data_IF_336479038315
#
_entry.id   IF_336479038315
#
_cell.length_a   1.000
_cell.length_b   1.000
_cell.length_c   1.000
_cell.angle_alpha   90.00
_cell.angle_beta   90.00
_cell.angle_gamma   90.00
#
_symmetry.space_group_name_H-M   'P 1'
#
loop_
_entity.id
_entity.type
_entity.pdbx_description
1 polymer ?
#
# COMPACT_ATOMS: atom_id res chain seq x y z
N UNK A 1 54.86 -49.36 -0.41
CA UNK A 1 53.43 -48.52 0.14
C UNK A 1 52.90 -50.03 0.88
N UNK A 2 52.21 -49.18 1.89
CA UNK A 2 51.68 -50.31 2.52
C UNK A 2 50.21 -50.95 1.99
N UNK A 3 49.49 -52.18 2.47
CA UNK A 3 49.20 -53.53 1.66
C UNK A 3 47.92 -52.88 1.62
N UNK A 4 47.08 -51.81 2.85
CA UNK A 4 45.74 -50.87 2.80
C UNK A 4 46.29 -49.98 1.51
N UNK A 5 46.87 -48.98 1.11
CA UNK A 5 47.20 -48.68 0.11
C UNK A 5 46.66 -49.48 -1.07
N UNK A 6 47.55 -50.75 -1.16
CA UNK A 6 47.25 -51.54 -2.42
C UNK A 6 46.01 -51.89 -2.18
N UNK A 7 45.10 -52.76 -1.65
CA UNK A 7 44.00 -53.29 -1.49
C UNK A 7 42.96 -51.69 -1.74
N UNK A 8 42.68 -50.62 -1.18
CA UNK A 8 42.11 -49.62 -1.57
C UNK A 8 42.09 -49.07 -3.18
N UNK A 9 43.51 -49.32 -3.67
CA UNK A 9 43.82 -48.91 -5.33
C UNK A 9 43.24 -50.03 -6.19
N UNK A 10 43.18 -51.31 -5.75
CA UNK A 10 42.73 -52.43 -6.82
C UNK A 10 41.23 -52.61 -6.55
N UNK A 11 40.79 -52.00 -4.94
CA UNK A 11 39.22 -51.67 -5.37
C UNK A 11 38.64 -51.13 -6.55
N UNK A 12 39.76 -49.26 -6.27
CA UNK A 12 38.95 -48.45 -6.87
C UNK A 12 39.10 -49.29 -8.24
N UNK A 13 40.54 -49.16 -8.84
CA UNK A 13 40.56 -49.86 -10.51
C UNK A 13 39.63 -51.42 -10.40
N UNK A 14 38.92 -51.59 -9.82
CA UNK A 14 38.34 -52.94 -10.26
C UNK A 14 36.53 -52.17 -10.71
N UNK A 15 36.57 -51.39 -9.55
CA UNK A 15 35.29 -50.26 -9.74
C UNK A 15 35.78 -49.69 -11.32
N UNK A 16 36.32 -48.74 -11.32
CA UNK A 16 36.76 -48.15 -12.92
C UNK A 16 36.51 -49.46 -13.75
N UNK A 17 37.22 -50.28 -13.62
CA UNK A 17 37.11 -51.13 -14.62
C UNK A 17 35.68 -52.00 -14.83
N UNK A 18 35.02 -52.35 -13.88
CA UNK A 18 33.41 -51.80 -14.55
C UNK A 18 32.74 -51.24 -15.03
N UNK A 19 32.82 -50.06 -14.51
CA UNK A 19 32.28 -48.80 -15.10
C UNK A 19 32.38 -49.08 -16.61
N UNK A 20 33.69 -49.05 -16.61
CA UNK A 20 34.08 -49.12 -18.54
C UNK A 20 33.03 -50.28 -19.03
N UNK A 21 33.03 -51.20 -18.50
CA UNK A 21 32.85 -52.83 -18.70
C UNK A 21 30.77 -52.54 -19.48
N UNK A 22 30.86 -51.48 -18.72
CA UNK A 22 29.36 -51.45 -18.22
C UNK A 22 29.12 -50.43 -19.88
N UNK A 23 29.99 -49.56 -19.79
CA UNK A 23 29.68 -48.58 -20.79
C UNK A 23 30.24 -49.05 -22.08
N UNK A 24 30.98 -49.76 -22.47
CA UNK A 24 31.66 -50.92 -23.66
C UNK A 24 29.95 -51.48 -23.77
N UNK A 25 29.28 -52.45 -23.19
CA UNK A 25 28.44 -53.37 -23.15
C UNK A 25 27.14 -52.33 -23.71
N UNK A 26 27.21 -51.16 -23.14
CA UNK A 26 26.16 -50.09 -23.92
C UNK A 26 25.94 -49.91 -25.20
N UNK A 27 27.30 -49.19 -25.54
CA UNK A 27 27.93 -49.11 -26.98
C UNK A 27 28.10 -50.63 -27.83
N UNK A 28 28.09 -51.61 -27.45
CA UNK A 28 27.95 -52.74 -28.32
C UNK A 28 26.81 -53.07 -28.39
N UNK A 29 25.69 -53.07 -27.51
CA UNK A 29 24.15 -53.10 -28.06
C UNK A 29 23.55 -52.30 -29.07
N UNK A 30 24.19 -50.70 -28.45
CA UNK A 30 23.56 -49.90 -29.57
C UNK A 30 24.36 -50.10 -31.04
N UNK A 31 25.81 -50.19 -31.22
CA UNK A 31 26.19 -51.15 -32.70
C UNK A 31 25.11 -52.20 -33.29
N UNK A 32 25.16 -53.56 -32.46
CA UNK A 32 24.68 -54.57 -32.99
C UNK A 32 22.99 -54.16 -33.12
N UNK A 33 22.01 -53.25 -32.71
CA UNK A 33 21.12 -52.15 -33.30
C UNK A 33 20.94 -51.84 -34.31
N UNK A 34 22.15 -51.07 -34.65
CA UNK A 34 22.45 -50.54 -36.11
C UNK A 34 23.06 -51.44 -37.17
N UNK A 35 23.59 -52.26 -36.70
CA UNK A 35 24.26 -53.09 -38.00
C UNK A 35 22.82 -53.62 -38.49
N UNK A 36 22.40 -53.46 -40.04
CA UNK A 36 21.21 -54.06 -40.66
C UNK A 36 21.19 -55.32 -40.55
N UNK A 37 20.67 -55.67 -39.66
CA UNK A 37 20.16 -57.44 -40.03
C UNK A 37 19.35 -57.03 -41.56
N UNK A 38 19.78 -57.83 -42.32
CA UNK A 38 18.87 -58.43 -43.83
C UNK A 38 18.60 -56.44 -44.93
N UNK A 39 19.39 -56.00 -45.24
CA UNK A 39 19.16 -55.71 -46.33
C UNK A 39 19.29 -56.45 -48.01
N UNK A 40 18.08 -57.85 -47.48
CA UNK A 40 17.81 -58.27 -48.82
C UNK A 40 17.27 -57.73 -49.70
N UNK A 41 17.90 -57.35 -50.87
CA UNK A 41 17.73 -57.47 -51.88
C UNK A 41 15.78 -57.05 -52.58
N UNK A 42 15.47 -55.89 -52.57
CA UNK A 42 14.38 -55.05 -53.42
C UNK A 42 14.80 -54.86 -54.77
N UNK A 43 14.18 -55.78 -55.09
CA UNK A 43 14.80 -55.66 -57.09
C UNK A 43 13.67 -54.33 -56.90
N UNK A 44 13.96 -52.89 -57.67
CA UNK A 44 13.56 -52.63 -58.91
C UNK A 44 13.14 -53.05 -60.11
N UNK A 45 12.71 -53.16 -60.63
CA UNK A 45 12.20 -53.30 -62.01
C UNK A 45 12.58 -53.05 -63.05
N UNK A 46 13.73 -54.12 -63.88
CA UNK A 46 14.03 -53.95 -65.46
C UNK A 46 13.79 -55.35 -66.11
N UNK A 47 12.64 -55.75 -66.40
CA UNK A 47 12.33 -56.81 -67.63
C UNK A 47 12.82 -55.98 -68.67
N UNK A 48 14.04 -56.75 -69.25
CA UNK A 48 14.20 -57.23 -70.51
C UNK A 48 16.01 -58.03 -70.73
N UNK A 49 15.11 -58.70 -71.20
CA UNK A 49 16.71 -60.05 -72.17
C UNK A 49 17.55 -60.17 -71.29
N UNK A 50 17.55 -61.52 -71.37
CA UNK A 50 18.24 -62.55 -71.70
C UNK A 50 20.00 -62.74 -71.91
N UNK A 51 21.08 -63.51 -71.22
CA UNK A 51 22.23 -63.65 -71.79
C UNK A 51 23.13 -63.60 -70.64
N UNK A 52 23.40 -64.92 -70.43
CA UNK A 52 24.53 -65.73 -70.04
C UNK A 52 25.75 -64.99 -69.04
N UNK A 53 26.36 -65.95 -68.19
CA UNK A 53 27.24 -66.66 -67.95
C UNK A 53 28.48 -65.96 -67.86
N UNK A 54 29.48 -66.00 -66.59
CA UNK A 54 30.82 -66.48 -66.67
C UNK A 54 31.61 -65.20 -66.30
N UNK A 55 31.77 -65.48 -64.93
CA UNK A 55 33.51 -64.76 -64.23
C UNK A 55 34.63 -64.77 -65.14
N UNK A 56 35.85 -64.00 -65.08
CA UNK A 56 36.35 -63.97 -63.91
C UNK A 56 36.80 -62.78 -63.38
N UNK A 57 37.60 -62.63 -61.88
CA UNK A 57 38.58 -62.03 -61.33
C UNK A 57 39.24 -61.56 -62.12
N UNK A 58 39.82 -59.58 -62.50
CA UNK A 58 40.69 -59.30 -62.68
C UNK A 58 41.49 -58.30 -61.55
N UNK A 59 42.52 -58.81 -61.06
CA UNK A 59 43.17 -58.49 -59.53
C UNK A 59 43.90 -56.69 -59.68
N UNK A 60 43.50 -56.15 -58.76
CA UNK A 60 44.70 -55.33 -58.59
C UNK A 60 44.81 -53.92 -59.31
N UNK A 61 44.55 -52.31 -58.33
CA UNK A 61 45.29 -51.84 -58.20
C UNK A 61 45.25 -50.79 -56.89
N UNK A 62 45.97 -51.07 -56.00
CA UNK A 62 45.62 -50.24 -54.37
C UNK A 62 45.56 -48.70 -54.70
N UNK A 63 44.90 -48.28 -54.64
CA UNK A 63 44.54 -47.05 -54.22
C UNK A 63 44.31 -46.40 -52.36
N UNK A 64 46.13 -46.73 -51.59
CA UNK A 64 45.59 -46.38 -50.55
C UNK A 64 45.56 -44.89 -50.21
N UNK A 65 44.26 -44.61 -49.58
CA UNK A 65 44.09 -43.59 -48.77
C UNK A 65 42.80 -43.56 -48.88
N UNK A 66 42.14 -44.71 -47.98
CA UNK A 66 40.92 -44.40 -47.16
C UNK A 66 41.59 -43.52 -45.84
N UNK A 67 41.04 -42.42 -45.90
CA UNK A 67 41.32 -41.42 -44.88
C UNK A 67 40.95 -41.95 -43.57
N UNK A 68 41.48 -42.42 -42.67
CA UNK A 68 41.26 -42.89 -41.09
C UNK A 68 39.81 -42.26 -40.96
N UNK A 69 39.00 -43.76 -40.55
CA UNK A 69 37.54 -43.75 -40.17
C UNK A 69 37.10 -42.63 -39.87
N UNK A 70 35.68 -42.09 -40.66
CA UNK A 70 35.10 -41.45 -39.97
C UNK A 70 34.87 -42.18 -38.77
N UNK A 71 35.29 -42.06 -37.89
CA UNK A 71 34.71 -42.39 -35.91
C UNK A 71 33.71 -41.30 -35.82
N UNK A 72 32.27 -42.09 -36.21
CA UNK A 72 31.23 -41.17 -35.82
C UNK A 72 31.07 -41.78 -34.61
N UNK A 73 31.89 -40.58 -34.45
CA UNK A 73 31.84 -40.12 -32.22
C UNK A 73 30.44 -39.42 -32.23
N UNK A 74 29.65 -40.36 -31.73
CA UNK A 74 28.63 -40.01 -30.97
C UNK A 74 28.96 -38.46 -30.23
N UNK A 75 28.10 -37.61 -30.66
CA UNK A 75 27.59 -36.26 -29.78
C UNK A 75 27.64 -36.50 -28.01
N UNK A 76 28.14 -35.62 -27.10
CA UNK A 76 27.79 -35.31 -25.96
C UNK A 76 26.43 -36.41 -25.81
N UNK A 77 25.51 -35.51 -26.70
CA UNK A 77 23.85 -35.79 -26.07
C UNK A 77 23.50 -36.93 -26.60
N UNK A 78 23.71 -37.52 -28.08
CA UNK A 78 23.55 -38.62 -28.36
C UNK A 78 24.25 -40.04 -27.10
N UNK A 79 24.95 -39.48 -26.71
CA UNK A 79 26.14 -40.40 -25.59
C UNK A 79 24.82 -40.42 -23.90
N UNK A 80 24.26 -39.34 -23.83
CA UNK A 80 23.23 -39.66 -22.83
C UNK A 80 21.89 -39.94 -23.51
N UNK A 81 21.36 -39.67 -24.26
CA UNK A 81 20.36 -40.21 -24.94
C UNK A 81 20.50 -42.08 -24.91
N UNK A 82 21.57 -42.25 -25.32
CA UNK A 82 22.15 -43.59 -25.39
C UNK A 82 21.70 -43.80 -23.96
N UNK A 83 22.92 -43.87 -22.76
CA UNK A 83 22.74 -44.03 -21.39
C UNK A 83 21.00 -43.80 -20.68
N UNK A 84 20.39 -42.67 -21.24
CA UNK A 84 19.12 -42.76 -20.64
C UNK A 84 18.41 -43.78 -21.30
N UNK A 85 18.17 -44.03 -22.54
CA UNK A 85 17.79 -45.28 -22.90
C UNK A 85 17.75 -46.56 -22.40
N UNK A 86 19.20 -46.84 -22.32
CA UNK A 86 19.75 -47.94 -21.29
C UNK A 86 19.52 -48.37 -19.48
N UNK A 87 19.96 -46.82 -19.41
CA UNK A 87 19.28 -47.15 -17.66
C UNK A 87 17.53 -46.98 -17.63
N UNK A 88 16.85 -46.67 -18.55
CA UNK A 88 15.08 -46.83 -19.08
C UNK A 88 15.24 -48.58 -19.10
N UNK A 89 15.84 -49.37 -20.54
CA UNK A 89 15.68 -50.41 -20.68
C UNK A 89 16.29 -51.66 -19.48
N UNK A 90 16.87 -51.01 -18.61
CA UNK A 90 17.49 -51.79 -17.23
C UNK A 90 16.76 -51.26 -15.78
N UNK A 91 16.14 -50.91 -15.99
CA UNK A 91 14.83 -50.38 -15.26
C UNK A 91 13.15 -51.48 -15.26
N UNK A 92 13.43 -51.18 -16.69
CA UNK A 92 12.18 -52.26 -17.01
C UNK A 92 12.67 -53.96 -17.17
N UNK A 93 13.85 -54.36 -17.11
CA UNK A 93 14.60 -55.58 -17.42
C UNK A 93 14.49 -56.00 -15.62
N UNK A 94 15.05 -54.87 -14.83
CA UNK A 94 15.11 -55.45 -13.23
C UNK A 94 13.15 -55.49 -12.53
N UNK A 95 12.70 -54.53 -13.07
CA UNK A 95 11.31 -54.71 -13.12
C UNK A 95 10.48 -56.11 -13.50
N UNK A 96 10.84 -56.47 -14.12
CA UNK A 96 10.05 -57.72 -14.86
C UNK A 96 11.03 -58.99 -14.26
N UNK A 97 11.99 -58.68 -13.81
CA UNK A 97 12.56 -59.87 -12.85
C UNK A 97 12.02 -60.20 -11.62
N UNK A 98 11.79 -58.84 -11.02
CA UNK A 98 11.37 -58.17 -9.62
C UNK A 98 9.83 -59.31 -9.69
N UNK A 99 8.97 -58.64 -10.64
CA UNK A 99 7.62 -59.60 -10.81
C UNK A 99 7.62 -60.97 -11.26
N UNK A 100 8.60 -61.17 -11.80
CA UNK A 100 8.82 -63.10 -12.24
C UNK A 100 9.21 -63.47 -10.69
N UNK A 101 10.31 -63.06 -10.00
CA UNK A 101 10.54 -63.72 -8.93
C UNK A 101 9.44 -63.60 -7.83
N UNK A 102 8.86 -62.66 -7.88
CA UNK A 102 7.30 -63.02 -6.92
C UNK A 102 6.05 -63.71 -7.41
N UNK A 103 6.20 -63.48 -8.18
CA UNK A 103 5.44 -64.76 -9.02
C UNK A 103 5.88 -66.25 -8.86
N UNK A 104 7.19 -66.13 -9.04
CA UNK A 104 7.67 -68.19 -8.72
C UNK A 104 7.45 -67.61 -7.16
N UNK A 105 8.26 -67.11 -6.17
CA UNK A 105 7.96 -66.97 -4.84
C UNK A 105 6.46 -67.54 -4.14
N UNK A 106 5.40 -66.87 -4.49
CA UNK A 106 4.38 -66.88 -4.37
C UNK A 106 3.62 -68.11 -5.01
N UNK A 107 4.12 -69.09 -6.12
CA UNK A 107 3.55 -70.53 -6.74
C UNK A 107 4.24 -71.30 -5.50
N UNK A 108 5.77 -71.25 -4.88
CA UNK A 108 6.33 -71.71 -3.82
C UNK A 108 6.04 -71.84 -2.59
N UNK A 109 4.81 -70.62 -2.29
CA UNK A 109 4.85 -70.57 -1.12
C UNK A 109 2.93 -71.68 -0.89
N UNK A 110 2.53 -71.51 -2.07
CA UNK A 110 1.13 -71.94 -2.21
C UNK A 110 1.70 -73.39 -2.58
N UNK A 111 2.49 -74.03 -3.22
CA UNK A 111 2.84 -75.18 -2.98
C UNK A 111 3.33 -75.94 -1.46
N UNK A 112 3.62 -75.39 -0.96
CA UNK A 112 4.57 -75.41 0.71
C UNK A 112 3.63 -75.71 1.34
N UNK A 113 2.70 -74.65 1.28
CA UNK A 113 1.01 -74.92 1.93
C UNK A 113 0.38 -75.89 1.52
N UNK A 114 -0.28 -75.98 0.54
CA UNK A 114 -0.52 -77.25 -0.20
C UNK A 114 0.17 -78.61 0.57
N UNK A 115 1.13 -78.47 0.53
CA UNK A 115 1.86 -79.96 0.96
C UNK A 115 1.27 -80.13 2.55
N UNK A 116 1.30 -79.16 3.25
CA UNK A 116 1.74 -79.05 4.50
C UNK A 116 -0.39 -79.26 4.93
N UNK A 117 -0.92 -78.75 4.37
CA UNK A 117 -2.46 -79.44 4.19
C UNK A 117 -2.56 -80.43 4.10
N UNK A 118 -1.71 -81.50 2.98
CA UNK A 118 -1.74 -82.94 2.68
C UNK A 118 -0.78 -83.77 3.31
N UNK A 119 -0.14 -83.21 4.07
CA UNK A 119 0.72 -84.15 5.47
C UNK A 119 -0.42 -83.93 6.30
N UNK A 120 -0.62 -83.64 7.12
CA UNK A 120 -1.98 -83.55 8.05
C UNK A 120 -2.94 -84.02 7.71
N UNK A 121 -3.61 -84.21 6.76
CA UNK A 121 -4.67 -85.19 6.03
C UNK A 121 -4.14 -86.44 5.95
N UNK A 122 -3.44 -86.66 5.00
CA UNK A 122 -2.21 -88.01 5.05
C UNK A 122 -2.30 -88.37 6.05
N UNK A 123 -1.88 -87.81 7.64
CA UNK A 123 -1.94 -88.22 9.01
C UNK A 123 -2.98 -88.58 9.59
N UNK A 124 -4.00 -87.67 9.23
CA UNK A 124 -5.10 -88.38 9.81
C UNK A 124 -5.61 -89.33 9.30
N UNK A 125 -5.54 -89.48 7.86
CA UNK A 125 -6.49 -90.49 7.08
C UNK A 125 -5.60 -92.06 7.32
N UNK A 126 -4.62 -92.22 7.87
CA UNK A 126 -4.08 -93.48 8.58
C UNK A 126 -4.39 -93.84 9.47
N UNK A 127 -4.41 -92.29 10.56
CA UNK A 127 -5.50 -92.31 12.20
C UNK A 127 -6.44 -93.14 12.04
N UNK A 128 -7.44 -92.78 10.96
CA UNK A 128 -8.61 -93.17 11.04
C UNK A 128 -8.92 -94.83 10.55
N UNK A 129 -8.13 -94.90 9.24
CA UNK A 129 -7.32 -96.28 9.01
C UNK A 129 -7.44 -97.29 9.77
N UNK A 130 -6.49 -96.98 10.67
CA UNK A 130 -5.75 -97.87 11.83
C UNK A 130 -7.25 -98.33 12.96
N UNK A 131 -7.79 -97.10 13.04
CA UNK A 131 -8.46 -96.73 13.89
C UNK A 131 -10.09 -98.06 13.53
N UNK A 132 -10.65 -97.38 12.47
CA UNK A 132 -11.76 -97.93 11.89
C UNK A 132 -11.46 -99.44 10.85
N UNK A 133 -11.11 -99.59 10.35
CA UNK A 133 -10.35 -100.86 9.52
C UNK A 133 -9.43 -101.59 10.26
N UNK A 134 -8.19 -101.24 10.41
CA UNK A 134 -7.38 -102.18 10.60
C UNK A 134 -7.42 -103.17 12.59
N UNK A 135 -7.88 -101.97 13.32
CA UNK A 135 -8.35 -102.58 14.59
C UNK A 135 -9.50 -102.99 14.99
N UNK A 136 -10.61 -102.91 14.04
CA UNK A 136 -11.77 -103.60 13.98
C UNK A 136 -11.97 -105.10 13.24
N UNK A 137 -10.50 -105.01 12.63
CA UNK A 137 -11.27 -106.53 11.83
C UNK A 137 -10.07 -107.78 12.55
N UNK A 138 -8.56 -106.87 13.24
CA UNK A 138 -8.27 -107.60 14.23
C UNK A 138 -9.07 -108.38 15.21
N UNK A 139 -10.26 -107.69 15.69
CA UNK A 139 -11.02 -108.37 16.61
C UNK A 139 -12.17 -109.33 16.17
N UNK A 140 -12.40 -109.46 15.35
CA UNK A 140 -13.55 -109.83 14.70
C UNK A 140 -13.11 -110.94 13.57
N UNK A 141 -12.69 -112.25 13.58
CA UNK A 141 -13.00 -113.26 12.91
C UNK A 141 -13.13 -113.85 12.21
N UNK A 142 -13.37 -113.22 10.96
CA UNK A 142 -14.12 -112.95 9.09
C UNK A 142 -13.33 -112.74 8.31
N UNK A 143 -13.44 -113.38 7.22
CA UNK A 143 -12.91 -112.80 6.13
C UNK A 143 -13.85 -111.88 4.92
N UNK A 144 -14.66 -112.28 5.16
CA UNK A 144 -16.34 -111.97 4.23
C UNK A 144 -16.51 -110.59 5.32
N UNK A 145 -16.66 -110.66 6.46
CA UNK A 145 -16.75 -109.05 7.33
C UNK A 145 -15.74 -108.06 6.98
N UNK A 146 -14.58 -108.57 7.14
CA UNK A 146 -13.26 -107.70 6.93
C UNK A 146 -13.03 -107.35 5.54
N UNK A 147 -13.59 -107.94 4.44
CA UNK A 147 -13.39 -107.06 2.86
C UNK A 147 -14.86 -106.16 2.99
N UNK A 148 -15.96 -106.82 3.82
CA UNK A 148 -16.91 -105.58 3.14
C UNK A 148 -16.48 -104.26 3.93
N UNK A 149 -15.90 -104.27 5.09
CA UNK A 149 -15.70 -103.36 5.94
C UNK A 149 -14.58 -102.23 5.26
N UNK A 150 -13.48 -103.00 4.52
CA UNK A 150 -12.79 -102.20 3.42
C UNK A 150 -13.28 -101.90 2.64
N UNK A 151 -14.40 -102.40 1.95
CA UNK A 151 -15.20 -101.68 0.12
C UNK A 151 -16.04 -100.63 1.27
N UNK A 152 -16.95 -100.77 2.06
CA UNK A 152 -17.21 -99.51 2.47
C UNK A 152 -16.50 -98.19 3.16
N UNK A 153 -15.52 -98.29 3.55
CA UNK A 153 -14.81 -97.49 4.02
C UNK A 153 -14.38 -96.89 3.04
N UNK A 154 -13.54 -97.48 1.50
CA UNK A 154 -13.29 -96.87 0.03
C UNK A 154 -14.12 -96.01 -0.49
N UNK A 155 -15.70 -96.50 -0.28
CA UNK A 155 -16.82 -95.91 -1.27
C UNK A 155 -16.79 -94.68 0.08
N UNK A 156 -17.21 -94.71 0.86
CA UNK A 156 -17.33 -93.47 1.91
C UNK A 156 -16.42 -92.43 1.69
N UNK A 157 -14.56 -92.99 1.15
CA UNK A 157 -13.80 -91.81 1.00
C UNK A 157 -14.02 -91.10 -0.28
N UNK A 158 -14.12 -92.35 -1.14
CA UNK A 158 -14.67 -91.94 -2.66
C UNK A 158 -15.82 -90.80 -2.50
N UNK A 159 -16.76 -90.82 -1.20
CA UNK A 159 -18.44 -90.04 -1.87
C UNK A 159 -17.82 -88.63 -0.88
N UNK A 160 -16.91 -88.51 -0.18
CA UNK A 160 -16.14 -87.71 0.47
C UNK A 160 -15.03 -86.66 -0.19
N UNK A 161 -14.42 -87.21 -0.89
CA UNK A 161 -13.29 -86.61 -1.81
C UNK A 161 -14.28 -86.20 -2.75
N UNK A 162 -15.21 -86.50 -3.39
CA UNK A 162 -16.49 -85.65 -4.66
C UNK A 162 -16.73 -84.75 -3.70
N UNK A 163 -17.35 -84.61 -2.47
CA UNK A 163 -18.01 -83.52 -2.11
C UNK A 163 -16.82 -82.59 -1.81
N UNK A 164 -15.69 -82.86 -1.46
CA UNK A 164 -14.83 -82.25 -1.48
C UNK A 164 -14.32 -81.29 -2.62
N UNK A 165 -14.12 -82.06 -4.10
CA UNK A 165 -14.02 -81.75 -5.11
C UNK A 165 -15.14 -80.68 -5.30
N UNK A 166 -16.49 -80.86 -5.64
CA UNK A 166 -16.90 -79.96 -5.33
C UNK A 166 -17.04 -78.68 -4.57
N UNK A 167 -16.72 -78.77 -3.47
CA UNK A 167 -16.85 -77.51 -2.61
C UNK A 167 -15.40 -76.68 -3.06
N UNK A 168 -14.55 -76.95 -3.70
CA UNK A 168 -13.07 -76.54 -3.96
C UNK A 168 -13.95 -75.88 -5.15
N UNK A 169 -14.52 -76.73 -6.23
CA UNK A 169 -14.87 -76.25 -7.42
C UNK A 169 -15.49 -74.75 -6.93
N UNK A 170 -16.73 -74.77 -6.53
CA UNK A 170 -17.41 -73.80 -5.70
C UNK A 170 -16.63 -72.40 -5.07
N UNK A 171 -16.14 -72.72 -4.76
CA UNK A 171 -14.84 -71.75 -3.94
C UNK A 171 -14.15 -71.19 -5.14
N UNK A 172 -13.25 -72.01 -6.37
CA UNK A 172 -12.98 -71.20 -6.90
C UNK A 172 -13.69 -70.64 -7.73
N UNK A 173 -14.72 -70.96 -8.39
CA UNK A 173 -15.48 -70.22 -9.61
C UNK A 173 -16.47 -68.68 -8.71
N UNK A 174 -16.09 -68.79 -6.87
CA UNK A 174 -16.38 -67.21 -6.37
C UNK A 174 -15.49 -66.32 -6.44
N UNK A 175 -13.96 -66.93 -6.36
CA UNK A 175 -12.67 -66.38 -6.22
C UNK A 175 -12.60 -65.71 -7.87
N UNK A 176 -12.95 -66.51 -8.83
CA UNK A 176 -12.77 -66.16 -9.98
C UNK A 176 -13.45 -64.84 -10.27
N UNK A 177 -14.87 -64.47 -9.88
CA UNK A 177 -15.99 -63.57 -10.01
C UNK A 177 -15.04 -62.37 -8.67
N UNK A 178 -14.40 -62.87 -7.46
CA UNK A 178 -14.01 -61.56 -7.14
C UNK A 178 -12.72 -61.26 -7.62
N UNK A 179 -12.20 -61.95 -8.39
CA UNK A 179 -11.30 -61.30 -8.76
C UNK A 179 -11.02 -60.30 -9.76
N UNK A 180 -12.71 -60.77 -10.86
CA UNK A 180 -12.88 -60.09 -12.40
C UNK A 180 -13.49 -58.56 -11.34
N UNK A 181 -14.29 -58.72 -10.13
CA UNK A 181 -14.68 -56.96 -9.57
C UNK A 181 -13.65 -56.50 -9.58
N UNK A 182 -12.57 -57.25 -8.96
CA UNK A 182 -11.33 -55.71 -7.92
C UNK A 182 -10.51 -55.21 -9.29
N UNK A 183 -10.34 -56.57 -10.53
CA UNK A 183 -9.82 -55.73 -11.55
C UNK A 183 -10.50 -54.75 -12.21
N UNK A 184 -11.83 -54.61 -12.27
CA UNK A 184 -12.84 -53.91 -12.93
C UNK A 184 -13.10 -52.56 -11.77
N UNK A 185 -12.64 -52.68 -10.51
CA UNK A 185 -12.74 -51.42 -9.75
C UNK A 185 -11.44 -50.94 -9.15
N UNK A 186 -10.16 -51.56 -10.02
CA UNK A 186 -8.98 -51.20 -10.29
C UNK A 186 -8.77 -50.48 -11.36
N UNK A 187 -9.28 -50.76 -12.38
CA UNK A 187 -9.48 -50.25 -14.10
C UNK A 187 -10.19 -48.28 -13.86
N UNK A 188 -11.20 -48.88 -12.90
CA UNK A 188 -12.19 -47.82 -12.89
C UNK A 188 -11.40 -46.82 -11.69
N UNK A 189 -10.64 -46.93 -11.19
CA UNK A 189 -9.97 -46.33 -10.27
C UNK A 189 -8.21 -45.32 -11.07
N UNK A 190 -7.82 -46.12 -12.04
CA UNK A 190 -6.99 -45.89 -12.86
C UNK A 190 -7.69 -44.67 -13.49
N UNK A 191 -8.70 -45.39 -14.68
CA UNK A 191 -9.37 -44.47 -15.39
C UNK A 191 -9.98 -42.71 -14.45
N UNK A 192 -10.36 -42.92 -13.48
CA UNK A 192 -10.64 -41.71 -12.85
C UNK A 192 -9.26 -40.92 -11.96
N UNK A 193 -8.06 -41.70 -12.10
CA UNK A 193 -6.77 -40.88 -12.18
C UNK A 193 -6.46 -40.48 -13.12
N UNK A 194 -6.88 -41.04 -14.36
CA UNK A 194 -6.78 -40.41 -15.68
C UNK A 194 -7.40 -39.47 -15.92
N UNK A 195 -8.68 -39.67 -15.66
CA UNK A 195 -9.51 -38.07 -15.69
C UNK A 195 -9.30 -36.69 -15.19
N UNK A 196 -8.24 -37.06 -14.20
CA UNK A 196 -7.14 -35.83 -13.46
C UNK A 196 -5.96 -35.65 -14.27
N UNK A 197 -5.37 -35.46 -15.30
CA UNK A 197 -4.40 -35.39 -16.18
C UNK A 197 -3.07 -34.27 -15.36
N UNK A 198 -2.42 -34.52 -15.48
CA UNK A 198 -1.42 -33.82 -15.07
C UNK A 198 -0.90 -33.13 -15.44
N UNK A 199 -0.51 -32.80 -16.53
CA UNK A 199 -1.37 -31.70 -17.62
C UNK A 199 -2.49 -30.62 -17.15
N UNK A 200 -3.27 -31.11 -16.75
CA UNK A 200 -4.21 -30.03 -15.81
C UNK A 200 -3.73 -29.18 -14.79
N UNK A 201 -3.48 -30.69 -13.89
CA UNK A 201 -2.78 -29.68 -12.73
C UNK A 201 -1.36 -28.74 -12.86
N UNK A 202 -0.84 -29.33 -13.93
CA UNK A 202 0.07 -28.19 -14.08
C UNK A 202 -0.08 -27.24 -15.24
N UNK A 203 -1.12 -26.97 -15.78
CA UNK A 203 -2.14 -26.43 -16.24
C UNK A 203 -2.32 -24.94 -15.20
N UNK A 204 -2.92 -25.83 -13.75
CA UNK A 204 -3.95 -24.83 -12.75
C UNK A 204 -2.54 -24.22 -12.23
N UNK A 205 -1.66 -25.19 -12.01
CA UNK A 205 -0.38 -24.30 -11.41
C UNK A 205 0.06 -22.54 -12.29
N UNK A 206 0.40 -23.32 -13.67
CA UNK A 206 0.90 -22.30 -14.55
C UNK A 206 -0.01 -20.85 -14.62
N UNK A 207 -1.30 -21.03 -14.33
CA UNK A 207 -3.19 -20.29 -14.65
C UNK A 207 -2.80 -19.78 -12.75
N UNK A 208 -2.22 -20.33 -11.93
CA UNK A 208 -2.03 -19.87 -10.49
C UNK A 208 -0.88 -18.57 -10.08
N UNK A 209 0.36 -19.18 -11.14
CA UNK A 209 1.39 -18.37 -11.13
C UNK A 209 1.61 -17.25 -12.30
N UNK A 210 0.55 -17.44 -13.00
CA UNK A 210 0.12 -16.11 -14.16
C UNK A 210 -1.02 -15.08 -13.48
N UNK A 211 -1.80 -15.57 -12.09
CA UNK A 211 -2.65 -14.85 -11.63
C UNK A 211 -1.75 -14.12 -10.20
N UNK A 212 -0.96 -14.47 -9.67
CA UNK A 212 -0.08 -14.26 -9.07
C UNK A 212 0.83 -12.69 -9.24
N UNK A 213 1.89 -12.83 -10.07
CA UNK A 213 2.12 -12.53 -10.94
C UNK A 213 1.07 -10.96 -11.45
N UNK A 214 -0.13 -11.18 -11.56
CA UNK A 214 -0.74 -9.97 -12.28
C UNK A 214 -0.85 -9.04 -10.74
N UNK A 215 -1.48 -9.75 -9.89
CA UNK A 215 -1.66 -9.52 -8.36
C UNK A 215 -0.54 -8.71 -8.13
N UNK A 216 0.49 -8.61 -8.36
CA UNK A 216 1.98 -8.52 -8.05
C UNK A 216 2.20 -6.94 -8.38
N UNK A 217 2.04 -7.15 -9.94
CA UNK A 217 2.05 -6.33 -11.24
C UNK A 217 0.86 -4.87 -10.51
N UNK A 218 -0.24 -5.28 -10.43
CA UNK A 218 -1.56 -4.27 -9.76
C UNK A 218 -0.99 -3.62 -8.21
N UNK A 219 -0.64 -4.41 -7.38
CA UNK A 219 -0.32 -3.84 -6.09
C UNK A 219 1.09 -3.48 -6.22
N UNK A 220 2.28 -3.17 -7.33
CA UNK A 220 2.94 -2.27 -7.31
C UNK A 220 2.81 -0.74 -8.05
N UNK A 221 1.82 -1.21 -9.45
CA UNK A 221 1.07 0.01 -9.77
C UNK A 221 0.31 1.01 -8.66
N UNK A 222 -0.37 0.18 -7.85
CA UNK A 222 -1.00 0.54 -6.36
C UNK A 222 -0.32 1.61 -5.62
N UNK A 223 0.77 0.81 -5.31
CA UNK A 223 2.17 1.51 -4.36
C UNK A 223 2.17 2.82 -5.19
N UNK A 224 2.93 3.09 -6.78
CA UNK A 224 3.41 4.19 -6.99
C UNK A 224 2.10 5.22 -6.91
N UNK A 225 1.25 5.23 -7.49
CA UNK A 225 -0.11 5.83 -7.45
C UNK A 225 -0.16 6.17 -5.96
N UNK A 226 -0.12 5.01 -5.01
CA UNK A 226 -0.31 6.36 -3.42
C UNK A 226 0.57 6.91 -3.40
N UNK A 227 2.22 7.01 -3.81
CA UNK A 227 3.29 7.63 -3.97
C UNK A 227 2.86 9.26 -4.34
N UNK A 228 2.44 8.73 -5.52
CA UNK A 228 2.12 9.85 -6.55
C UNK A 228 1.17 10.84 -5.43
N UNK A 229 -0.27 10.39 -5.01
CA UNK A 229 -1.18 10.73 -4.57
C UNK A 229 -0.81 11.72 -3.39
N UNK A 230 0.31 10.89 -2.27
CA UNK A 230 0.49 11.08 -0.90
C UNK A 230 1.65 12.48 -1.64
N UNK A 231 2.55 13.07 -2.60
CA UNK A 231 3.40 14.12 -2.97
C UNK A 231 2.97 15.08 -3.59
N UNK A 232 1.37 14.45 -4.49
CA UNK A 232 0.92 15.59 -4.69
C UNK A 232 -0.13 16.10 -3.72
N UNK A 233 -0.80 16.06 -2.54
CA UNK A 233 -1.34 16.12 -1.82
C UNK A 233 0.14 17.28 -0.97
N UNK A 234 1.14 16.64 -0.59
CA UNK A 234 1.97 17.89 0.18
C UNK A 234 2.63 18.97 -1.04
N UNK A 235 2.51 18.65 -1.89
CA UNK A 235 2.46 20.15 -3.09
C UNK A 235 1.28 20.91 -2.92
N UNK A 236 0.16 20.31 -3.13
CA UNK A 236 -1.16 20.99 -3.03
C UNK A 236 -1.75 21.80 -1.14
N UNK A 237 -1.06 21.27 -0.29
CA UNK A 237 -1.08 21.85 0.88
C UNK A 237 -0.34 22.77 1.19
N UNK A 238 1.16 22.98 0.36
CA UNK A 238 1.94 23.60 0.37
C UNK A 238 1.29 24.89 -0.42
N UNK A 239 0.91 25.22 -1.37
CA UNK A 239 0.35 26.06 -2.38
C UNK A 239 -1.16 26.51 -1.35
N UNK A 240 -1.77 25.21 -0.75
CA UNK A 240 -2.65 25.77 -0.08
C UNK A 240 -2.44 26.71 1.18
N UNK A 241 -1.48 26.21 1.72
CA UNK A 241 -1.36 27.46 2.96
C UNK A 241 -0.28 28.54 2.37
N UNK A 242 0.29 28.70 1.27
CA UNK A 242 0.76 29.72 0.58
C UNK A 242 -0.38 31.02 0.39
N UNK A 243 -1.55 30.54 -0.37
CA UNK A 243 -2.50 31.23 -1.52
C UNK A 243 -3.27 31.93 0.25
N UNK A 244 -3.41 30.72 1.44
CA UNK A 244 -3.94 31.14 2.83
C UNK A 244 -3.10 32.69 3.28
N UNK A 245 -2.03 32.60 3.00
CA UNK A 245 -1.15 33.94 3.72
C UNK A 245 -1.01 35.16 2.76
N UNK A 246 -1.52 34.99 1.66
CA UNK A 246 -1.37 35.80 0.37
C UNK A 246 -2.88 36.43 0.67
N UNK A 247 -3.83 35.74 0.77
CA UNK A 247 -5.32 36.31 1.12
C UNK A 247 -5.65 36.85 2.38
N UNK A 248 -4.76 36.34 3.67
CA UNK A 248 -4.76 37.17 5.13
C UNK A 248 -4.13 38.90 4.39
N UNK A 249 -2.44 38.26 4.50
CA UNK A 249 -1.53 39.83 3.72
C UNK A 249 -3.24 40.69 2.63
N UNK A 250 -3.66 40.15 1.55
CA UNK A 250 -4.32 40.83 0.90
C UNK A 250 -5.31 41.96 1.88
N UNK A 251 -6.20 41.08 2.57
CA UNK A 251 -7.23 41.50 3.60
C UNK A 251 -6.47 42.72 4.42
N UNK A 252 -5.24 42.04 5.00
CA UNK A 252 -4.66 43.34 5.87
C UNK A 252 -4.46 44.40 5.41
N UNK A 253 -3.93 44.54 3.91
CA UNK A 253 -3.46 45.57 3.11
C UNK A 253 -4.88 46.37 2.49
N UNK A 254 -5.54 45.85 2.50
CA UNK A 254 -7.31 46.29 2.22
C UNK A 254 -7.12 47.10 3.25
N UNK A 255 -7.69 46.74 4.92
CA UNK A 255 -7.96 47.91 5.81
C UNK A 255 -6.70 48.71 5.81
N UNK A 256 -5.51 48.49 5.82
CA UNK A 256 -4.51 49.77 6.25
C UNK A 256 -4.86 50.40 5.36
N UNK A 257 -4.98 50.33 4.05
CA UNK A 257 -5.53 51.28 2.90
C UNK A 257 -6.56 51.90 3.49
N UNK A 258 -7.78 51.40 3.57
CA UNK A 258 -8.87 51.90 4.38
C UNK A 258 -8.70 52.98 5.31
N UNK A 259 -7.73 52.70 6.34
CA UNK A 259 -7.27 53.38 7.52
C UNK A 259 -6.45 54.50 7.23
N UNK A 260 -5.70 54.43 6.00
CA UNK A 260 -5.09 55.63 5.69
C UNK A 260 -5.62 56.46 4.59
N UNK A 261 -6.64 56.09 3.83
CA UNK A 261 -7.56 56.82 3.51
C UNK A 261 -8.62 57.60 4.29
N UNK A 262 -9.31 57.20 5.12
CA UNK A 262 -10.36 57.91 6.14
C UNK A 262 -9.39 58.99 7.01
N UNK A 263 -7.62 58.51 7.31
CA UNK A 263 -7.09 59.25 7.68
C UNK A 263 -6.05 60.49 7.09
N UNK A 264 -6.54 60.43 5.45
CA UNK A 264 -6.20 61.20 4.87
C UNK A 264 -7.18 62.14 4.79
N UNK A 265 -7.99 62.05 4.48
CA UNK A 265 -9.49 62.77 4.50
C UNK A 265 -9.88 63.95 5.56
N UNK A 266 -9.42 63.12 7.01
CA UNK A 266 -9.73 64.34 8.37
C UNK A 266 -8.44 64.97 7.57
N UNK A 267 -7.12 64.67 7.58
CA UNK A 267 -5.65 65.99 7.16
C UNK A 267 -6.42 66.71 6.31
N UNK A 268 -7.37 66.34 4.91
CA UNK A 268 -7.69 67.34 3.27
C UNK A 268 -8.30 67.90 4.80
N UNK A 269 -9.43 67.81 5.52
CA UNK A 269 -10.80 68.68 6.39
C UNK A 269 -9.94 69.88 6.98
N UNK A 270 -9.14 69.27 7.84
CA UNK A 270 -8.19 69.82 8.90
C UNK A 270 -7.43 71.09 7.92
N UNK A 271 -6.35 70.81 6.57
CA UNK A 271 -5.83 71.49 6.43
C UNK A 271 -6.62 72.48 5.19
N UNK A 272 -7.98 72.22 5.46
CA UNK A 272 -8.77 73.24 4.66
C UNK A 272 -9.60 74.59 5.72
N UNK A 273 -9.71 73.72 7.09
CA UNK A 273 -9.96 74.52 8.37
C UNK A 273 -8.93 75.29 8.45
N UNK A 274 -7.63 75.00 8.69
CA UNK A 274 -5.94 76.03 8.78
C UNK A 274 -6.42 76.69 7.61
N UNK A 275 -6.23 77.00 6.19
CA UNK A 275 -6.23 77.81 5.63
C UNK A 275 -7.20 78.65 5.08
N UNK A 276 -8.47 78.55 5.88
CA UNK A 276 -9.81 79.84 6.90
C UNK A 276 -9.17 80.09 7.17
N UNK A 277 -8.38 79.45 8.18
CA UNK A 277 -7.85 80.61 9.67
C UNK A 277 -6.91 81.27 9.10
N UNK A 278 -5.83 80.59 8.29
CA UNK A 278 -4.54 81.54 8.09
C UNK A 278 -5.16 82.59 7.15
N UNK A 279 -5.97 82.80 6.32
CA UNK A 279 -6.41 83.70 5.44
C UNK A 279 -7.37 85.11 6.72
N UNK A 280 -8.30 84.48 7.41
CA UNK A 280 -8.72 85.35 8.69
C UNK A 280 -7.76 85.92 9.25
N UNK A 281 -6.66 85.03 9.92
CA UNK A 281 -5.62 85.96 10.65
C UNK A 281 -4.65 86.80 9.70
N UNK A 282 -4.29 86.43 8.33
CA UNK A 282 -3.76 87.35 7.33
C UNK A 282 -4.46 88.48 7.50
N UNK A 283 -5.62 88.59 6.90
CA UNK A 283 -6.79 89.53 6.66
C UNK A 283 -6.51 91.06 7.77
N UNK A 284 -6.71 89.91 9.44
CA UNK A 284 -6.38 91.05 10.31
C UNK A 284 -5.14 91.52 10.43
N UNK A 285 -3.55 90.52 10.03
CA UNK A 285 -2.48 90.84 10.66
C UNK A 285 -2.40 92.41 9.42
N UNK A 286 -3.10 92.13 7.89
CA UNK A 286 -2.59 92.97 7.20
C UNK A 286 -3.71 94.41 7.49
N UNK A 287 -4.42 94.57 8.42
CA UNK A 287 -5.67 95.61 8.94
C UNK A 287 -4.59 96.20 10.25
N UNK A 288 -3.62 95.31 10.86
CA UNK A 288 -2.96 96.09 12.00
C UNK A 288 -2.00 96.79 11.71
N UNK A 289 -1.40 96.01 10.43
CA UNK A 289 -0.17 96.39 9.71
C UNK A 289 -0.28 98.01 9.22
N UNK A 290 -2.02 97.85 8.57
CA UNK A 290 -2.01 99.74 8.06
C UNK A 290 -2.45 100.55 9.08
N UNK A 291 -3.12 99.99 10.03
CA UNK A 291 -3.16 100.82 11.16
C UNK A 291 -2.10 101.23 11.55
N UNK A 292 -0.37 100.59 12.08
CA UNK A 292 0.23 100.60 12.45
C UNK A 292 1.37 101.73 11.19
N UNK A 293 1.35 101.67 10.26
CA UNK A 293 1.46 102.82 9.23
C UNK A 293 0.97 103.97 9.71
N UNK A 294 -0.66 103.89 9.32
CA UNK A 294 -1.49 105.07 9.32
C UNK A 294 -1.13 105.54 10.98
N UNK A 295 -0.85 105.33 12.11
CA UNK A 295 -0.08 105.50 12.91
C UNK A 295 0.69 106.72 13.08
N UNK A 296 0.61 107.70 13.72
CA UNK A 296 1.55 108.62 13.84
C UNK A 296 1.21 108.66 14.84
N UNK A 297 2.49 109.43 15.75
CA UNK A 297 2.42 109.50 17.25
C UNK A 297 2.22 111.21 17.16
N UNK A 298 1.06 111.38 17.80
CA UNK A 298 0.91 112.98 17.87
C UNK A 298 2.09 113.72 18.46
N UNK A 299 2.30 114.90 17.72
CA UNK A 299 3.39 115.66 18.49
C UNK A 299 3.23 116.04 19.77
N UNK A 300 4.33 115.90 20.72
CA UNK A 300 4.04 115.97 21.84
C UNK A 300 3.33 117.76 22.18
N UNK A 301 3.74 118.55 21.74
CA UNK A 301 2.80 119.70 21.87
C UNK A 301 1.42 119.82 21.93
N UNK A 302 0.61 118.99 20.89
CA UNK A 302 -0.64 119.02 20.95
C UNK A 302 -1.46 118.18 22.23
N UNK A 303 -0.37 117.31 22.70
CA UNK A 303 -0.24 116.48 23.99
C UNK A 303 -0.36 117.61 25.18
N UNK A 304 0.67 118.63 24.89
CA UNK A 304 0.69 119.59 25.85
C UNK A 304 -0.32 120.65 26.16
N UNK A 305 -0.75 121.39 24.67
CA UNK A 305 -1.98 121.72 24.27
C UNK A 305 -3.27 121.20 25.36
N UNK A 306 -3.56 120.34 24.79
CA UNK A 306 -4.83 119.90 25.29
C UNK A 306 -4.71 119.08 27.16
N UNK A 307 -3.33 119.39 27.41
CA UNK A 307 -3.51 119.40 28.97
C UNK A 307 -3.35 120.33 29.43
N UNK A 308 -2.99 121.50 29.16
CA UNK A 308 -3.25 122.91 29.44
C UNK A 308 -4.67 123.57 29.42
N UNK A 309 -5.68 122.80 28.53
CA UNK A 309 -6.73 122.92 28.17
C UNK A 309 -7.61 122.38 29.38
N UNK A 310 -7.27 121.12 29.51
CA UNK A 310 -7.11 120.53 30.53
C UNK A 310 -7.57 121.20 32.12
N UNK A 311 -5.91 121.63 32.17
CA UNK A 311 -5.98 122.14 33.17
C UNK A 311 -6.33 123.79 33.64
N UNK A 312 -6.44 124.74 32.12
CA UNK A 312 -7.15 125.56 32.43
C UNK A 312 -8.73 125.40 32.77
N UNK A 313 -9.68 124.47 32.57
CA UNK A 313 -11.06 124.11 32.56
C UNK A 313 -10.98 123.72 34.21
N UNK A 314 -9.99 122.85 34.81
CA UNK A 314 -9.46 122.39 35.94
C UNK A 314 -9.51 124.07 36.91
N UNK A 315 -9.05 124.33 36.60
CA UNK A 315 -8.84 126.30 37.15
C UNK A 315 -9.93 127.28 36.99
N UNK A 316 -10.87 126.89 35.97
CA UNK A 316 -12.37 127.82 35.77
C UNK A 316 -13.14 127.02 36.38
N UNK A 317 -13.58 125.46 36.76
CA UNK A 317 -14.29 124.73 37.60
C UNK A 317 -13.48 125.17 38.76
N UNK A 318 -12.27 125.47 39.47
CA UNK A 318 -11.98 125.84 40.76
C UNK A 318 -12.50 127.56 41.11
N UNK A 319 -12.51 128.29 40.10
CA UNK A 319 -13.07 129.81 40.03
C UNK A 319 -14.22 129.77 40.43
N UNK A 320 -14.64 128.97 39.77
CA UNK A 320 -16.72 128.89 39.52
C UNK A 320 -17.00 128.38 40.80
N UNK A 321 -16.28 127.04 41.48
CA UNK A 321 -16.54 126.64 42.88
C UNK A 321 -16.16 127.19 43.62
N UNK A 322 -15.22 128.38 44.39
CA UNK A 322 -14.68 129.98 44.84
C UNK A 322 -15.88 130.74 44.82
N UNK A 323 -16.82 131.22 43.48
CA UNK A 323 -17.75 131.89 43.32
C UNK A 323 -19.00 131.70 44.32
N UNK A 324 -19.44 130.01 44.07
CA UNK A 324 -19.96 129.35 44.62
C UNK A 324 -20.59 129.64 46.02
N UNK A 325 -19.44 129.29 47.07
CA UNK A 325 -18.92 129.64 47.91
C UNK A 325 -18.97 131.01 48.31
N UNK A 326 -18.44 131.95 47.59
CA UNK A 326 -18.43 133.15 48.40
C UNK A 326 -20.08 133.24 48.46
N UNK A 327 -21.10 133.41 47.15
CA UNK A 327 -22.76 133.70 46.84
C UNK A 327 -23.32 132.83 48.12
N UNK A 328 -22.64 131.93 48.48
CA UNK A 328 -23.54 131.13 49.63
C UNK A 328 -22.93 131.86 51.10
N UNK A 329 -21.59 132.19 50.94
CA UNK A 329 -20.94 133.17 52.77
C UNK A 329 -22.10 134.45 52.56
N UNK A 330 -22.17 134.98 51.41
CA UNK A 330 -22.94 136.42 51.54
C UNK A 330 -23.84 135.88 51.77
N UNK A 331 -25.17 134.95 51.48
CA UNK A 331 -26.26 134.76 51.34
C UNK A 331 -26.55 134.15 52.90
N UNK A 332 -25.54 133.52 53.86
CA UNK A 332 -25.23 133.21 55.25
C UNK A 332 -25.42 134.61 55.75
N UNK A 333 -24.49 135.69 55.19
CA UNK A 333 -24.35 136.76 56.22
C UNK A 333 -25.65 137.64 55.71
N UNK A 334 -26.42 137.54 55.18
CA UNK A 334 -27.61 138.74 54.29
C UNK A 334 -28.34 137.76 55.53
N UNK A 335 -29.05 136.36 55.76
CA UNK A 335 -29.86 135.68 56.49
C UNK A 335 -29.33 136.37 58.34
N UNK A 336 -28.21 136.29 58.55
CA UNK A 336 -27.63 136.35 60.04
C UNK A 336 -28.42 138.28 60.06
N UNK A 337 -28.45 138.83 58.98
CA UNK A 337 -28.39 140.44 59.28
C UNK A 337 -29.83 140.38 59.77
N UNK A 338 -30.21 139.94 58.54
CA UNK A 338 -31.73 140.02 58.59
C UNK A 338 -32.43 139.11 59.92
N UNK A 339 -31.83 138.28 60.02
CA UNK A 339 -31.99 137.86 61.64
C UNK A 339 -31.95 138.63 62.94
N UNK A 340 -30.63 139.01 62.73
CA UNK A 340 -30.26 140.29 63.56
C UNK A 340 -31.52 141.49 63.56
N UNK A 341 -32.08 142.04 62.27
CA UNK A 341 -33.02 143.30 62.09
C UNK A 341 -34.13 142.20 62.57
N UNK A 342 -34.14 141.89 62.20
CA UNK A 342 -36.08 140.84 62.93
C UNK A 342 -36.09 140.80 64.43
N UNK A 343 -34.88 140.39 65.17
CA UNK A 343 -34.79 140.35 66.68
C UNK A 343 -34.92 141.90 67.31
N UNK A 344 -34.50 143.05 66.80
CA UNK A 344 -34.54 144.12 67.17
C UNK A 344 -35.75 145.07 66.54
N UNK A 345 -36.35 144.49 65.63
CA UNK A 345 -37.94 145.09 65.62
C UNK A 345 -38.27 144.43 66.32
N UNK A 346 -38.44 143.04 66.45
CA UNK A 346 -39.60 143.01 67.76
C UNK A 346 -39.44 143.31 69.06
N UNK A 347 -38.12 143.72 69.20
CA UNK A 347 -37.66 144.73 71.17
C UNK A 347 -38.53 146.13 70.71
N UNK A 348 -38.57 146.73 69.51
CA UNK A 348 -38.55 148.03 69.78
C UNK A 348 -40.42 147.88 69.58
N UNK A 349 -40.97 147.08 69.60
CA UNK A 349 -42.47 147.13 69.10
C UNK A 349 -43.53 146.77 70.74
N UNK A 350 -42.60 146.87 71.84
CA UNK A 350 -42.88 147.23 73.06
C UNK A 350 -42.54 148.33 73.97
N UNK A 351 -42.89 149.29 73.41
CA UNK A 351 -42.57 150.56 74.25
C UNK A 351 -42.97 151.64 73.02
N UNK A 352 -44.40 152.55 73.41
CA UNK A 352 -45.02 153.36 73.08
C UNK A 352 -45.63 153.70 71.95
N UNK A 353 -46.60 154.25 71.55
CA UNK A 353 -47.93 153.82 70.61
C UNK A 353 -48.17 154.64 69.54
N UNK A 354 -48.89 153.84 68.87
CA UNK A 354 -50.08 154.02 67.61
C UNK A 354 -50.06 155.68 66.97
N UNK A 355 -50.02 155.56 65.48
CA UNK A 355 -50.76 156.64 64.78
C UNK A 355 -51.08 155.37 63.86
N UNK A 356 -52.45 155.05 63.32
CA UNK A 356 -53.01 154.76 62.43
C UNK A 356 -52.88 155.94 61.42
N UNK A 357 -52.93 155.53 59.79
CA UNK A 357 -53.64 155.84 58.88
C UNK A 357 -53.50 155.13 57.92
N UNK A 358 -54.26 154.76 57.52
CA UNK A 358 -54.69 154.19 56.09
C UNK A 358 -54.25 154.99 54.87
N UNK A 359 -54.25 154.53 53.83
CA UNK A 359 -54.51 154.71 52.40
C UNK A 359 -52.74 154.90 51.61
N UNK A 360 -52.83 153.74 50.53
CA UNK A 360 -53.38 153.21 49.37
C UNK A 360 -53.00 153.34 48.02
N UNK A 361 -53.56 152.69 46.80
CA UNK A 361 -53.56 152.54 46.00
C UNK A 361 -52.05 152.15 45.23
N UNK A 362 -51.79 151.11 43.96
CA UNK A 362 -52.31 150.71 43.20
C UNK A 362 -51.67 149.76 42.25
N UNK A 363 -52.10 148.71 41.49
CA UNK A 363 -51.23 148.56 40.46
C UNK A 363 -50.07 147.44 40.18
N UNK A 364 -50.47 146.39 39.65
CA UNK A 364 -49.91 145.66 38.46
C UNK A 364 -49.19 144.32 39.43
#
# INVERSE_FOLDING_TARGET
>A
MPITLLIAFFSAFSHTNSMLKIETAMFEKFFNRFEPRDLGAEKRGSSLDLGQAQYPRGRRKSKSRLTADRLICLTVEQKCDLAQRELEETKEDIQQMKENSERILQNYLAILEEADIRMVEVKRAMMEFDKDIVKTITKKKGSVIASDKVLRYMEDRIRSRDIMKEKIRLKNDSLKVQKKKMQMQLKQKEELGEALHEVDFQQLKIENAQFLEKIDERNQDLLQLKLTVGNTLQILNFYKKKLQYATTLATHLVKDIAQKKESLDKIAHEAILVEEEREMAEILNKKLRRQLTEYKVPPVLNYVHEKMAVYELENTLKIWERKVEIAEMALQSYLSVWHKAKMASHQLQALLPEQETHRGREGL
#
